data_IF_211522971917
#
_entry.id   IF_211522971917
#
_cell.length_a   1.000
_cell.length_b   1.000
_cell.length_c   1.000
_cell.angle_alpha   90.00
_cell.angle_beta   90.00
_cell.angle_gamma   90.00
#
_symmetry.space_group_name_H-M   'P 1'
#
loop_
_entity.id
_entity.type
_entity.pdbx_description
1 polymer ?
#
# COMPACT_ATOMS: atom_id res chain seq x y z
N UNK A 1 5.74 -7.95 -0.35
CA UNK A 1 6.41 -6.83 -0.65
C UNK A 1 7.81 -7.39 -0.31
N UNK A 2 9.00 -7.41 -1.36
CA UNK A 2 10.20 -7.82 -0.99
C UNK A 2 10.74 -7.14 -0.27
N UNK A 3 11.97 -7.61 -0.02
CA UNK A 3 12.80 -7.75 1.09
C UNK A 3 13.52 -5.58 0.81
N UNK A 4 13.93 -5.71 -0.45
CA UNK A 4 14.22 -4.29 -1.34
C UNK A 4 13.63 -3.18 -0.85
N UNK A 5 12.65 -3.67 -1.21
CA UNK A 5 11.22 -2.56 -1.01
C UNK A 5 10.91 -2.55 0.56
N UNK A 6 10.75 -3.72 1.22
CA UNK A 6 11.22 -2.60 3.09
C UNK A 6 12.01 -2.24 3.25
N UNK A 7 13.41 -2.23 2.60
CA UNK A 7 14.47 -1.54 3.00
C UNK A 7 14.00 -0.27 2.32
N UNK A 8 13.94 -0.08 1.00
CA UNK A 8 13.54 1.75 0.49
C UNK A 8 12.89 2.00 1.44
N UNK A 9 11.16 1.90 1.41
CA UNK A 9 10.64 2.57 2.91
C UNK A 9 10.93 2.31 3.45
N UNK A 10 11.81 2.23 4.40
CA UNK A 10 12.72 1.92 5.92
C UNK A 10 13.48 3.79 5.79
N UNK A 11 14.50 3.36 4.78
CA UNK A 11 15.35 4.51 4.06
C UNK A 11 14.43 5.59 3.97
N UNK A 12 13.01 5.65 3.44
CA UNK A 12 12.72 6.86 3.03
C UNK A 12 11.95 6.93 4.39
N UNK A 13 11.28 6.70 5.31
CA UNK A 13 10.70 7.07 6.69
C UNK A 13 11.58 7.71 7.38
N UNK A 14 12.94 6.87 7.45
CA UNK A 14 13.82 7.66 8.10
C UNK A 14 15.05 9.45 7.61
N UNK A 15 14.26 9.51 6.38
CA UNK A 15 14.84 10.50 6.05
C UNK A 15 14.00 11.98 6.20
N UNK A 16 12.73 10.72 5.41
CA UNK A 16 11.77 12.36 4.92
C UNK A 16 10.89 12.54 6.10
N UNK A 17 10.44 10.95 6.96
CA UNK A 17 9.85 11.48 7.75
C UNK A 17 8.46 10.45 7.66
N UNK A 18 7.89 9.37 8.32
CA UNK A 18 6.49 8.93 8.14
C UNK A 18 5.34 9.43 7.84
N UNK A 19 5.10 10.93 8.37
CA UNK A 19 4.15 11.45 8.00
C UNK A 19 4.18 12.18 6.50
N UNK A 20 5.33 11.94 6.04
CA UNK A 20 5.70 13.12 4.68
C UNK A 20 5.34 11.72 3.37
N UNK A 21 5.15 10.60 3.89
CA UNK A 21 5.02 8.98 3.15
C UNK A 21 4.08 8.61 2.86
N UNK A 22 3.04 8.41 1.19
CA UNK A 22 2.32 7.88 0.88
C UNK A 22 2.84 6.65 0.20
N UNK A 23 2.43 5.43 0.60
CA UNK A 23 2.73 3.82 0.28
C UNK A 23 1.72 3.60 -0.70
N UNK A 24 1.86 3.65 -2.30
CA UNK A 24 0.37 3.26 -3.29
C UNK A 24 1.01 1.43 -3.74
N UNK A 25 0.11 1.22 -3.66
CA UNK A 25 0.19 -0.73 -4.02
C UNK A 25 -0.86 -0.72 -5.02
N UNK A 26 0.11 -1.85 -5.68
CA UNK A 26 -1.05 -2.45 -7.16
C UNK A 26 -0.92 -3.96 -7.01
N UNK A 27 -0.97 -4.09 -6.30
CA UNK A 27 -1.19 -6.32 -6.05
C UNK A 27 -2.46 -6.71 -6.26
N UNK A 28 -2.95 -8.10 -7.61
CA UNK A 28 -3.91 -8.27 -8.02
C UNK A 28 -4.90 -9.00 -6.99
N UNK A 29 -4.56 -9.06 -6.00
CA UNK A 29 -5.04 -9.49 -4.82
C UNK A 29 -5.47 -9.11 -3.55
N UNK A 30 -6.62 -9.09 -3.18
CA UNK A 30 -6.92 -8.65 -1.45
C UNK A 30 -5.79 -8.90 -0.64
N UNK A 31 -5.79 -10.24 -0.13
CA UNK A 31 -4.47 -10.93 0.53
C UNK A 31 -3.08 -10.39 0.41
N UNK A 32 -2.95 -9.89 -1.14
CA UNK A 32 -1.78 -9.64 -0.98
C UNK A 32 -1.49 -8.40 -1.22
N UNK A 33 -2.30 -7.31 -1.55
CA UNK A 33 -2.46 -5.86 -1.21
C UNK A 33 -2.64 -5.45 0.64
N UNK A 34 -3.23 -6.62 1.46
CA UNK A 34 -3.41 -6.57 2.67
C UNK A 34 -1.92 -6.57 3.23
N UNK A 35 -1.77 -7.82 3.09
CA UNK A 35 0.03 -8.13 3.26
C UNK A 35 0.89 -6.81 2.99
N UNK A 36 1.04 -6.03 2.08
CA UNK A 36 2.34 -5.49 1.72
C UNK A 36 1.53 -4.23 2.50
N UNK A 37 0.24 -3.95 2.92
CA UNK A 37 -0.02 -2.77 3.87
C UNK A 37 0.11 -2.89 4.95
N UNK A 38 -0.24 -3.96 5.33
CA UNK A 38 0.43 -4.27 6.76
C UNK A 38 1.63 -4.36 7.32
N UNK A 39 2.70 -4.81 5.54
CA UNK A 39 4.05 -4.81 5.66
C UNK A 39 4.43 -3.49 6.29
N UNK A 40 3.66 -2.31 5.75
CA UNK A 40 4.07 -0.84 6.26
C UNK A 40 3.98 0.02 6.90
N UNK A 41 2.89 -0.67 7.68
CA UNK A 41 2.14 0.32 9.02
C UNK A 41 2.33 -0.69 10.07
N UNK A 42 1.88 -1.96 10.20
CA UNK A 42 2.20 -2.98 11.43
C UNK A 42 3.89 -3.55 11.27
N UNK A 43 4.27 -3.42 10.27
CA UNK A 43 5.83 -4.06 10.34
C UNK A 43 5.68 -5.21 9.32
N UNK A 44 6.65 -5.95 9.19
CA UNK A 44 6.37 -7.60 8.29
C UNK A 44 6.08 -8.58 9.27
N UNK A 45 4.87 -9.34 8.83
CA UNK A 45 4.74 -10.50 9.96
C UNK A 45 5.01 -11.57 9.59
N UNK A 46 5.92 -11.42 8.59
CA UNK A 46 6.79 -12.60 8.11
C UNK A 46 7.83 -13.35 8.73
N UNK A 47 8.20 -12.07 9.99
CA UNK A 47 9.40 -12.17 10.84
C UNK A 47 10.49 -11.71 9.78
N UNK A 48 10.64 -11.15 8.79
CA UNK A 48 11.83 -11.58 7.89
C UNK A 48 11.84 -10.16 7.31
N UNK A 49 13.04 -9.90 7.61
CA UNK A 49 13.18 -8.58 6.82
C UNK A 49 13.61 -7.38 7.66
N UNK A 50 13.68 -5.84 6.83
CA UNK A 50 13.66 -4.70 7.42
C UNK A 50 12.89 -4.33 8.46
N UNK A 51 11.80 -4.27 7.73
CA UNK A 51 10.15 -3.99 8.79
C UNK A 51 9.58 -4.91 9.13
N UNK A 52 10.81 -5.99 9.95
CA UNK A 52 10.18 -6.99 11.40
C UNK A 52 10.12 -6.09 12.57
N UNK A 53 8.94 -6.15 13.25
CA UNK A 53 8.79 -5.45 14.64
C UNK A 53 8.88 -3.78 14.12
N UNK A 54 8.71 -3.20 13.28
CA UNK A 54 8.77 -1.54 12.79
C UNK A 54 7.96 -1.45 12.56
N UNK A 55 7.03 -0.74 13.52
CA UNK A 55 5.61 -0.26 13.09
C UNK A 55 5.81 1.24 12.86
N UNK A 56 6.10 1.62 11.00
CA UNK A 56 5.93 2.78 10.74
C UNK A 56 4.71 3.38 10.81
N UNK A 57 3.28 2.40 10.50
CA UNK A 57 2.16 3.31 10.40
C UNK A 57 2.11 4.69 9.27
N UNK A 58 2.30 4.43 8.30
CA UNK A 58 2.63 4.96 7.06
C UNK A 58 1.05 4.99 6.27
N UNK A 59 0.88 6.19 5.98
CA UNK A 59 -0.39 6.10 4.87
C UNK A 59 -0.27 5.55 3.37
N UNK A 60 -1.25 4.43 3.65
CA UNK A 60 -0.77 3.32 2.40
C UNK A 60 -2.68 3.20 1.60
N UNK A 61 -2.59 2.94 0.00
CA UNK A 61 -3.30 3.33 -0.73
C UNK A 61 -3.31 2.22 -1.70
N UNK A 62 -4.26 1.21 -2.26
CA UNK A 62 -4.17 1.14 -3.43
C UNK A 62 -4.33 1.69 -4.65
N UNK A 63 -4.03 1.29 -5.88
CA UNK A 63 -4.16 2.50 -7.44
C UNK A 63 -5.26 2.14 -7.69
N UNK A 64 -6.43 1.27 -7.33
CA UNK A 64 -7.65 0.97 -8.19
C UNK A 64 -8.42 1.62 -7.11
N UNK A 65 -8.19 2.24 -5.75
CA UNK A 65 -9.38 2.90 -4.76
C UNK A 65 -9.90 4.45 -5.38
N UNK A 66 -11.29 4.38 -5.47
CA UNK A 66 -11.69 5.71 -5.77
C UNK A 66 -11.46 7.13 -5.23
N UNK A 67 -10.37 7.47 -4.13
CA UNK A 67 -9.78 8.67 -3.96
C UNK A 67 -8.69 8.48 -4.55
N UNK A 68 -7.74 7.50 -5.05
CA UNK A 68 -6.32 7.46 -5.39
C UNK A 68 -7.13 7.69 -7.36
N UNK A 69 -8.05 7.13 -7.69
CA UNK A 69 -8.35 7.23 -8.97
C UNK A 69 -8.50 8.67 -9.28
N UNK A 70 -9.30 9.18 -8.77
CA UNK A 70 -9.61 10.58 -9.11
C UNK A 70 -8.49 11.79 -8.89
N UNK A 71 -7.13 11.23 -7.99
CA UNK A 71 -5.77 12.31 -8.11
C UNK A 71 -5.10 11.89 -9.72
N UNK A 72 -5.48 10.74 -10.37
CA UNK A 72 -4.75 10.08 -11.43
C UNK A 72 -5.42 10.98 -12.46
N UNK A 73 -4.39 11.29 -14.06
CA UNK A 73 -4.87 11.59 -14.95
C UNK A 73 -5.36 10.75 -15.47
N UNK A 74 -7.16 10.87 -16.28
CA UNK A 74 -7.73 9.41 -16.74
C UNK A 74 -6.91 8.92 -17.85
N UNK A 75 -6.49 9.58 -18.61
CA UNK A 75 -5.60 8.85 -19.92
C UNK A 75 -4.94 8.26 -19.61
N UNK A 76 -4.07 8.32 -18.27
CA UNK A 76 -3.04 7.09 -18.07
C UNK A 76 -3.23 6.22 -17.28
N UNK A 77 -4.23 6.50 -16.91
CA UNK A 77 -4.77 5.35 -16.06
C UNK A 77 -5.76 4.27 -16.77
N UNK A 78 -6.08 4.67 -17.67
CA UNK A 78 -7.29 3.78 -18.15
C UNK A 78 -6.00 3.19 -18.96
N UNK A 79 -4.86 3.42 -19.64
CA UNK A 79 -3.88 3.26 -20.16
C UNK A 79 -3.05 1.89 -19.56
N UNK A 80 -2.70 2.60 -17.94
CA UNK A 80 -1.91 1.63 -17.31
C UNK A 80 -2.25 0.78 -16.16
N UNK A 81 -3.42 0.79 -16.02
CA UNK A 81 -4.40 0.14 -14.90
C UNK A 81 -6.11 -0.46 -15.47
N UNK A 82 -6.58 0.15 -16.83
CA UNK A 82 -7.87 -0.20 -16.85
C UNK A 82 -8.16 -1.11 -17.16
N UNK A 83 -7.46 -1.92 -18.18
CA UNK A 83 -7.47 -2.84 -19.03
C UNK A 83 -7.74 -4.54 -17.43
N UNK A 84 -6.37 -3.87 -16.44
CA UNK A 84 -6.55 -5.21 -15.34
C UNK A 84 -7.61 -4.92 -14.50
N UNK A 85 -8.06 -3.48 -13.71
CA UNK A 85 -8.99 -3.22 -13.36
C UNK A 85 -10.52 -4.04 -13.21
N UNK A 86 -10.47 -3.93 -14.88
CA UNK A 86 -11.73 -4.70 -14.99
C UNK A 86 -12.15 -6.05 -15.04
N UNK A 87 -10.48 -6.79 -14.44
CA UNK A 87 -10.63 -8.40 -13.89
C UNK A 87 -9.84 -8.66 -12.54
N UNK A 88 -9.35 -7.46 -12.03
CA UNK A 88 -9.42 -7.43 -10.40
C UNK A 88 -11.05 -7.54 -9.76
N UNK A 89 -10.43 -7.75 -8.59
CA UNK A 89 -11.74 -8.12 -7.79
C UNK A 89 -11.68 -7.48 -6.76
N UNK A 90 -11.60 -5.78 -7.38
CA UNK A 90 -11.37 -4.53 -6.65
C UNK A 90 -12.22 -4.25 -5.49
N UNK A 91 -13.30 -5.07 -5.01
CA UNK A 91 -14.56 -4.84 -3.42
C UNK A 91 -13.76 -5.39 -3.04
N UNK A 92 -12.95 -6.62 -3.17
CA UNK A 92 -12.31 -7.49 -2.15
C UNK A 92 -10.84 -6.63 -1.70
N UNK A 93 -9.67 -6.20 -2.62
CA UNK A 93 -8.99 -5.21 -2.38
C UNK A 93 -9.16 -4.10 -1.75
N UNK A 94 -9.95 -3.22 -2.08
CA UNK A 94 -10.77 -1.88 -1.23
C UNK A 94 -10.94 -2.15 0.43
N UNK A 95 -11.62 -3.18 0.23
CA UNK A 95 -12.01 -4.01 1.80
C UNK A 95 -11.22 -4.60 2.58
N UNK A 96 -9.73 -4.79 2.36
CA UNK A 96 -8.30 -5.55 2.68
C UNK A 96 -7.86 -4.22 2.87
N UNK A 97 -7.58 -3.66 2.10
CA UNK A 97 -6.62 -2.19 2.22
C UNK A 97 -7.64 -1.42 3.31
N UNK A 98 -8.86 -0.76 3.44
CA UNK A 98 -9.48 -0.52 3.89
C UNK A 98 -9.10 -1.21 5.94
N UNK A 99 -9.41 -2.39 5.97
CA UNK A 99 -9.05 -2.93 7.67
C UNK A 99 -7.84 -2.82 7.69
N UNK A 100 -6.55 -2.86 6.93
CA UNK A 100 -5.10 -2.62 7.27
C UNK A 100 -5.53 -0.91 7.53
N UNK A 101 -6.03 -0.32 6.75
CA UNK A 101 -5.60 1.28 6.95
C UNK A 101 -5.89 1.70 8.12
N UNK A 102 -7.39 1.31 8.89
CA UNK A 102 -8.15 1.49 9.75
C UNK A 102 -7.23 1.20 11.24
N UNK A 103 -7.09 0.08 11.10
CA UNK A 103 -6.47 -0.33 12.48
C UNK A 103 -5.18 0.02 12.58
N UNK A 104 -4.17 0.08 11.46
CA UNK A 104 -2.37 0.15 11.96
C UNK A 104 -1.72 1.77 11.36
N UNK A 105 -2.64 2.54 10.15
CA UNK A 105 -2.61 3.61 9.61
C UNK A 105 -2.05 4.80 11.02
N UNK A 106 -1.08 5.46 10.89
CA UNK A 106 -1.15 6.54 11.79
C UNK A 106 -1.16 8.06 11.40
N UNK A 107 -1.24 8.44 9.89
CA UNK A 107 -1.19 9.72 8.99
C UNK A 107 -2.24 9.46 8.26
N UNK A 108 -3.31 9.82 8.05
CA UNK A 108 -4.61 10.15 7.58
C UNK A 108 -4.76 11.36 7.75
#
# INVERSE_FOLDING_TARGET
MDLENQKRVKDFADEFGAENLVVLVGAAEGEAAGLAAETVTAGDPTFAGPLTGVELGLTVYHVCEPELKEEFDEAVYDEQVGMMEMVLDVDDIVSEMSSIREQFCKYL
#
